data_IF_567977870983
#
_entry.id   IF_567977870983
#
_cell.length_a   1.000
_cell.length_b   1.000
_cell.length_c   1.000
_cell.angle_alpha   90.00
_cell.angle_beta   90.00
_cell.angle_gamma   90.00
#
_symmetry.space_group_name_H-M   'P 1'
#
loop_
_entity.id
_entity.type
_entity.pdbx_description
1 polymer ?
#
# COMPACT_ATOMS: atom_id res chain seq x y z
N UNK A 1 -94.97 47.70 -27.99
CA UNK A 1 -95.23 46.18 -27.86
C UNK A 1 -94.31 45.17 -28.11
N UNK A 2 -93.75 44.74 -26.60
CA UNK A 2 -94.52 43.77 -26.18
C UNK A 2 -94.70 42.38 -26.37
N UNK A 3 -93.72 41.15 -26.07
CA UNK A 3 -93.57 39.45 -25.66
C UNK A 3 -92.79 39.22 -27.02
N UNK A 4 -92.33 37.71 -26.92
CA UNK A 4 -92.25 37.20 -25.84
C UNK A 4 -91.21 36.91 -24.96
N UNK A 5 -91.11 36.40 -23.71
CA UNK A 5 -90.23 35.24 -22.60
C UNK A 5 -88.80 34.61 -23.32
N UNK A 6 -87.98 34.40 -22.20
CA UNK A 6 -86.70 34.12 -22.67
C UNK A 6 -87.27 32.40 -21.44
N UNK A 7 -86.63 31.43 -22.36
CA UNK A 7 -86.50 30.05 -21.31
C UNK A 7 -84.57 29.80 -21.72
N UNK A 8 -84.24 28.52 -20.34
CA UNK A 8 -83.43 28.68 -20.05
C UNK A 8 -82.56 27.37 -20.53
N UNK A 9 -81.21 27.13 -19.66
CA UNK A 9 -80.21 26.54 -19.68
C UNK A 9 -79.83 25.53 -20.88
N UNK A 10 -78.42 25.34 -21.09
CA UNK A 10 -77.36 24.63 -20.92
C UNK A 10 -77.80 23.38 -22.38
N UNK A 11 -76.69 24.01 -23.61
CA UNK A 11 -76.00 23.03 -24.42
C UNK A 11 -74.43 22.98 -24.08
N UNK A 12 -73.68 22.65 -23.32
CA UNK A 12 -72.66 23.31 -23.09
C UNK A 12 -72.07 22.12 -22.34
N UNK A 13 -71.58 20.82 -22.66
CA UNK A 13 -71.23 20.10 -22.18
C UNK A 13 -70.96 18.26 -22.56
N UNK A 14 -70.91 18.32 -24.11
CA UNK A 14 -70.14 17.38 -24.32
C UNK A 14 -69.42 17.07 -25.85
N UNK A 15 -68.50 18.02 -25.81
CA UNK A 15 -67.04 17.93 -26.20
C UNK A 15 -66.28 16.71 -26.09
N UNK A 16 -66.81 15.64 -26.74
CA UNK A 16 -66.04 14.28 -26.45
C UNK A 16 -64.69 14.33 -26.77
N UNK A 17 -63.61 13.81 -26.68
CA UNK A 17 -62.13 14.07 -26.58
C UNK A 17 -62.03 13.13 -28.24
N UNK A 18 -62.12 13.47 -28.79
CA UNK A 18 -61.79 12.62 -30.39
C UNK A 18 -60.27 12.89 -30.43
N UNK A 19 -59.27 13.07 -29.51
CA UNK A 19 -58.14 12.51 -29.82
C UNK A 19 -58.04 11.00 -30.64
N UNK A 20 -57.00 11.52 -32.05
CA UNK A 20 -56.55 10.30 -32.51
C UNK A 20 -55.59 9.47 -31.69
N UNK A 21 -55.70 8.41 -30.91
CA UNK A 21 -54.84 7.94 -30.77
C UNK A 21 -53.95 7.32 -32.06
N UNK A 22 -52.81 7.99 -31.69
CA UNK A 22 -51.80 7.64 -32.70
C UNK A 22 -51.51 6.25 -31.81
N UNK A 23 -51.89 5.41 -31.61
CA UNK A 23 -51.24 3.80 -32.06
C UNK A 23 -50.06 4.01 -32.96
N UNK A 24 -49.05 3.73 -32.22
CA UNK A 24 -47.64 4.00 -32.72
C UNK A 24 -47.96 2.39 -33.74
N UNK A 25 -47.74 2.87 -34.90
CA UNK A 25 -47.55 1.50 -36.20
C UNK A 25 -46.56 1.17 -35.88
N UNK A 26 -46.38 0.25 -34.53
CA UNK A 26 -45.46 -0.76 -34.44
C UNK A 26 -44.99 -1.82 -35.32
N UNK A 27 -44.90 -1.65 -36.92
CA UNK A 27 -45.67 -2.50 -37.55
C UNK A 27 -44.52 -3.42 -37.46
N UNK A 28 -45.26 -4.53 -37.73
CA UNK A 28 -44.17 -5.58 -37.33
C UNK A 28 -43.13 -6.30 -38.52
N UNK A 29 -41.64 -5.66 -38.11
CA UNK A 29 -40.98 -5.96 -39.42
C UNK A 29 -40.64 -7.26 -38.95
N UNK A 30 -40.62 -7.53 -40.00
CA UNK A 30 -39.98 -9.35 -40.22
C UNK A 30 -38.63 -9.16 -39.68
N UNK A 31 -38.77 -10.75 -39.02
CA UNK A 31 -37.67 -11.08 -38.08
C UNK A 31 -36.35 -11.35 -39.16
N UNK A 32 -35.41 -10.61 -39.32
CA UNK A 32 -34.17 -10.48 -40.22
C UNK A 32 -33.20 -11.13 -39.28
N UNK A 33 -32.44 -12.61 -39.95
CA UNK A 33 -31.28 -13.09 -39.32
C UNK A 33 -30.09 -12.02 -39.62
N UNK A 34 -29.12 -12.49 -38.47
CA UNK A 34 -27.78 -11.59 -38.09
C UNK A 34 -26.82 -12.07 -38.84
N UNK A 35 -25.83 -11.70 -39.86
CA UNK A 35 -24.62 -12.01 -40.14
C UNK A 35 -23.67 -12.28 -39.20
N UNK A 36 -23.30 -11.68 -38.17
CA UNK A 36 -22.82 -11.85 -37.23
C UNK A 36 -23.45 -11.56 -35.86
N UNK A 37 -23.02 -12.28 -34.30
CA UNK A 37 -23.50 -11.91 -33.41
C UNK A 37 -22.84 -12.25 -32.33
N UNK A 38 -22.44 -11.43 -31.06
CA UNK A 38 -21.50 -11.25 -30.22
C UNK A 38 -22.07 -11.76 -28.56
N UNK A 39 -22.20 -12.39 -27.97
CA UNK A 39 -22.94 -12.66 -27.39
C UNK A 39 -21.92 -13.12 -25.73
N UNK A 40 -22.27 -12.84 -24.76
CA UNK A 40 -21.61 -13.28 -23.64
C UNK A 40 -22.50 -14.47 -22.60
N UNK A 41 -23.64 -14.99 -22.99
CA UNK A 41 -24.20 -16.25 -22.43
C UNK A 41 -23.28 -17.58 -22.96
N UNK A 42 -23.55 -18.30 -22.17
CA UNK A 42 -23.02 -20.12 -22.19
C UNK A 42 -24.03 -20.64 -23.94
N UNK A 43 -24.93 -19.72 -23.57
CA UNK A 43 -26.20 -20.36 -24.70
C UNK A 43 -26.60 -19.24 -25.55
N UNK A 44 -26.68 -19.11 -26.65
CA UNK A 44 -27.51 -18.44 -28.07
C UNK A 44 -28.57 -18.05 -28.02
N UNK A 45 -29.41 -17.62 -28.16
CA UNK A 45 -30.95 -17.43 -28.10
C UNK A 45 -31.27 -16.73 -29.49
N UNK A 46 -32.89 -16.92 -29.40
CA UNK A 46 -32.72 -16.78 -30.37
C UNK A 46 -32.96 -15.16 -31.35
N UNK A 47 -32.69 -14.07 -30.08
CA UNK A 47 -32.68 -12.53 -29.77
C UNK A 47 -31.33 -12.17 -29.93
N UNK A 48 -30.74 -13.19 -29.91
CA UNK A 48 -29.23 -12.77 -30.28
C UNK A 48 -29.08 -12.89 -31.85
N UNK A 49 -29.60 -13.58 -32.50
CA UNK A 49 -29.53 -14.19 -34.11
C UNK A 49 -30.20 -13.53 -34.64
N UNK A 50 -31.20 -12.83 -34.31
CA UNK A 50 -32.63 -12.61 -35.16
C UNK A 50 -33.30 -11.24 -34.51
N UNK A 51 -33.07 -10.15 -35.31
CA UNK A 51 -33.69 -8.94 -35.28
C UNK A 51 -35.15 -9.03 -35.33
N UNK A 52 -36.09 -8.39 -34.18
CA UNK A 52 -37.52 -8.43 -34.27
C UNK A 52 -38.04 -9.51 -33.92
N UNK A 53 -37.11 -10.39 -33.08
CA UNK A 53 -37.60 -11.98 -32.65
C UNK A 53 -38.99 -12.06 -31.80
N UNK A 54 -39.23 -10.67 -31.35
CA UNK A 54 -40.40 -10.72 -30.14
C UNK A 54 -40.43 -11.59 -29.26
N UNK A 55 -41.72 -11.98 -28.66
CA UNK A 55 -41.70 -12.58 -27.64
C UNK A 55 -41.12 -14.42 -27.25
N UNK A 56 -40.69 -14.65 -29.10
CA UNK A 56 -39.51 -15.94 -29.19
C UNK A 56 -37.52 -15.35 -28.59
N UNK A 57 -37.55 -14.48 -28.23
CA UNK A 57 -36.14 -13.66 -28.71
C UNK A 57 -35.60 -14.85 -27.30
N UNK A 58 -36.03 -14.23 -26.70
CA UNK A 58 -36.05 -15.09 -24.98
C UNK A 58 -34.95 -16.92 -25.03
N UNK A 59 -35.82 -17.69 -26.14
CA UNK A 59 -35.89 -18.91 -26.14
C UNK A 59 -34.48 -19.39 -26.71
N UNK A 60 -33.94 -20.54 -25.92
CA UNK A 60 -32.54 -20.78 -25.69
C UNK A 60 -32.44 -21.67 -27.53
N UNK A 61 -31.17 -21.30 -28.34
CA UNK A 61 -31.12 -22.40 -29.08
C UNK A 61 -29.92 -23.42 -29.58
N UNK A 62 -28.83 -22.40 -29.52
CA UNK A 62 -27.36 -22.83 -29.29
C UNK A 62 -26.22 -23.29 -28.00
N UNK A 63 -25.57 -23.42 -27.97
CA UNK A 63 -24.11 -23.51 -27.19
C UNK A 63 -23.67 -22.49 -28.12
N UNK A 64 -23.05 -21.25 -27.16
CA UNK A 64 -22.18 -20.40 -27.28
C UNK A 64 -20.80 -21.44 -27.53
N UNK A 65 -20.26 -20.68 -28.52
CA UNK A 65 -18.34 -20.82 -28.34
C UNK A 65 -17.48 -20.78 -27.10
N UNK A 66 -16.15 -21.14 -27.19
CA UNK A 66 -15.48 -20.83 -26.20
C UNK A 66 -14.98 -19.32 -26.06
N UNK A 67 -14.82 -19.31 -24.55
CA UNK A 67 -14.54 -18.13 -24.46
C UNK A 67 -13.38 -17.50 -25.16
N UNK A 68 -13.50 -16.34 -25.76
CA UNK A 68 -12.84 -15.47 -27.09
C UNK A 68 -12.73 -16.43 -28.01
N UNK A 69 -13.56 -17.00 -28.60
CA UNK A 69 -13.65 -17.46 -29.78
C UNK A 69 -14.98 -17.38 -30.73
N UNK A 70 -14.45 -17.18 -31.93
CA UNK A 70 -15.79 -17.08 -32.98
C UNK A 70 -16.29 -18.74 -33.61
N UNK A 71 -17.58 -19.21 -33.80
CA UNK A 71 -18.19 -20.39 -34.26
C UNK A 71 -18.66 -19.87 -35.54
N UNK A 72 -18.81 -20.39 -36.69
CA UNK A 72 -19.71 -20.43 -37.67
C UNK A 72 -20.86 -21.53 -37.38
N UNK A 73 -21.85 -20.83 -37.65
CA UNK A 73 -23.37 -21.71 -37.61
C UNK A 73 -24.55 -21.72 -39.19
N UNK A 74 -24.41 -22.97 -39.62
CA UNK A 74 -25.08 -22.91 -41.33
C UNK A 74 -26.21 -22.43 -41.26
N UNK A 75 -26.74 -21.53 -42.21
CA UNK A 75 -28.14 -21.01 -42.05
C UNK A 75 -29.28 -22.10 -42.12
N UNK A 76 -29.32 -23.12 -42.89
CA UNK A 76 -29.57 -24.29 -43.09
C UNK A 76 -30.00 -25.20 -41.80
N UNK A 77 -29.29 -24.91 -40.72
CA UNK A 77 -29.50 -25.68 -39.12
C UNK A 77 -29.96 -24.74 -38.32
N UNK A 78 -29.38 -23.11 -38.43
CA UNK A 78 -30.41 -22.23 -37.81
C UNK A 78 -31.94 -22.13 -37.70
N UNK A 79 -31.99 -22.38 -39.19
CA UNK A 79 -33.24 -22.41 -39.79
C UNK A 79 -34.43 -24.01 -39.12
N UNK A 80 -33.71 -24.39 -39.44
CA UNK A 80 -34.01 -26.33 -38.89
C UNK A 80 -34.73 -26.00 -37.65
N UNK A 81 -33.66 -25.57 -36.46
CA UNK A 81 -33.94 -25.67 -35.20
C UNK A 81 -35.15 -24.49 -34.40
N UNK A 82 -34.73 -23.30 -35.66
CA UNK A 82 -36.01 -22.26 -35.72
C UNK A 82 -37.33 -22.09 -35.55
N UNK A 83 -37.72 -23.30 -36.86
CA UNK A 83 -39.38 -24.11 -37.16
C UNK A 83 -39.30 -24.75 -35.87
N UNK A 84 -38.83 -25.41 -35.77
CA UNK A 84 -38.73 -26.70 -34.36
C UNK A 84 -39.11 -25.89 -33.04
N UNK A 85 -38.95 -24.56 -32.86
CA UNK A 85 -39.11 -23.34 -32.20
C UNK A 85 -40.42 -22.71 -31.88
N UNK A 86 -41.24 -23.24 -33.20
CA UNK A 86 -42.02 -22.34 -33.89
C UNK A 86 -42.08 -20.73 -34.45
N UNK A 87 -40.57 -20.58 -34.58
CA UNK A 87 -39.84 -19.17 -35.27
C UNK A 87 -40.03 -19.16 -36.56
N UNK A 88 -41.06 -18.96 -37.40
CA UNK A 88 -41.28 -18.91 -39.00
C UNK A 88 -41.32 -17.71 -39.48
N UNK A 89 -40.61 -17.53 -40.80
CA UNK A 89 -40.87 -16.19 -41.50
C UNK A 89 -39.43 -15.23 -41.56
N UNK A 90 -38.98 -15.90 -40.67
CA UNK A 90 -37.24 -15.50 -40.84
C UNK A 90 -36.82 -15.21 -41.89
N UNK A 91 -36.62 -13.72 -42.35
CA UNK A 91 -35.65 -13.18 -43.51
C UNK A 91 -34.19 -13.53 -43.35
N UNK A 92 -33.38 -14.38 -44.23
CA UNK A 92 -31.72 -14.54 -43.97
C UNK A 92 -31.58 -13.84 -45.40
N UNK A 93 -31.83 -13.36 -46.05
CA UNK A 93 -30.71 -12.72 -47.33
C UNK A 93 -30.05 -13.78 -48.14
N UNK A 94 -28.64 -13.09 -48.66
CA UNK A 94 -27.92 -13.84 -48.89
C UNK A 94 -26.63 -14.90 -48.31
N UNK A 95 -26.69 -14.69 -46.71
CA UNK A 95 -26.41 -15.48 -45.74
C UNK A 95 -26.14 -16.74 -45.52
N UNK A 96 -25.02 -16.87 -45.45
CA UNK A 96 -24.72 -18.78 -45.92
C UNK A 96 -24.90 -19.50 -44.05
N UNK A 97 -24.00 -18.53 -43.67
CA UNK A 97 -23.51 -18.59 -42.25
C UNK A 97 -23.77 -17.48 -41.41
N UNK A 98 -23.73 -18.05 -40.28
CA UNK A 98 -23.62 -16.62 -38.83
C UNK A 98 -22.78 -17.06 -37.80
N UNK A 99 -21.84 -16.41 -37.77
CA UNK A 99 -20.72 -16.04 -37.18
C UNK A 99 -20.56 -15.91 -35.64
N UNK A 100 -20.64 -16.45 -34.67
CA UNK A 100 -21.16 -16.31 -33.47
C UNK A 100 -19.93 -15.91 -32.24
N UNK A 101 -19.31 -14.64 -32.15
CA UNK A 101 -18.20 -14.51 -31.42
C UNK A 101 -19.26 -14.66 -29.62
N UNK A 102 -18.04 -15.14 -28.89
CA UNK A 102 -18.17 -15.08 -27.36
C UNK A 102 -17.07 -14.05 -26.88
N UNK A 103 -17.57 -13.19 -26.18
CA UNK A 103 -16.67 -11.95 -25.51
C UNK A 103 -16.10 -12.84 -24.16
N UNK A 104 -14.71 -12.87 -24.27
CA UNK A 104 -13.67 -12.95 -22.74
C UNK A 104 -13.43 -12.20 -22.23
N UNK A 105 -13.57 -11.96 -21.06
CA UNK A 105 -12.63 -11.00 -20.13
C UNK A 105 -11.08 -11.74 -19.64
N UNK A 106 -10.18 -11.64 -20.37
CA UNK A 106 -9.18 -12.50 -20.15
C UNK A 106 -8.18 -11.85 -18.43
N UNK A 107 -7.94 -12.51 -17.91
CA UNK A 107 -7.14 -11.91 -16.58
C UNK A 107 -5.96 -12.23 -16.61
N UNK A 108 -4.87 -11.42 -17.07
CA UNK A 108 -3.34 -11.60 -17.22
C UNK A 108 -3.04 -12.35 -15.42
N UNK A 109 -2.06 -13.17 -15.53
CA UNK A 109 -1.04 -14.35 -14.88
C UNK A 109 -0.84 -12.97 -14.21
N UNK A 110 -0.25 -11.43 -14.03
CA UNK A 110 0.31 -10.58 -13.25
C UNK A 110 -0.92 -9.85 -12.46
N UNK A 111 -1.98 -10.02 -13.38
CA UNK A 111 -2.97 -9.07 -12.21
C UNK A 111 -3.14 -10.01 -11.54
N UNK A 112 -3.30 -11.74 -11.19
CA UNK A 112 -3.83 -12.43 -10.49
C UNK A 112 -2.84 -12.64 -9.12
N UNK A 113 -1.34 -11.89 -9.92
CA UNK A 113 -0.40 -11.80 -9.31
C UNK A 113 -0.34 -11.09 -7.95
N UNK A 114 -0.79 -9.63 -8.63
CA UNK A 114 -1.17 -8.59 -8.12
C UNK A 114 -2.46 -8.53 -7.33
N UNK A 115 -3.55 -8.86 -7.23
CA UNK A 115 -4.35 -9.13 -6.62
C UNK A 115 -4.34 -10.07 -5.39
N UNK A 116 -3.76 -11.45 -5.65
CA UNK A 116 -3.32 -11.84 -4.45
C UNK A 116 -2.40 -11.50 -3.55
N UNK A 117 -1.18 -10.54 -3.82
CA UNK A 117 -0.39 -9.97 -2.98
C UNK A 117 -1.16 -8.82 -2.18
N UNK A 118 -1.93 -8.23 -2.72
CA UNK A 118 -2.78 -7.08 -2.09
C UNK A 118 -3.85 -7.62 -1.37
N UNK A 119 -4.40 -8.46 -1.47
CA UNK A 119 -4.92 -9.56 -0.41
C UNK A 119 -4.53 -10.00 0.76
N UNK A 120 -2.84 -10.34 0.41
CA UNK A 120 -2.04 -10.80 1.38
C UNK A 120 -1.64 -10.14 2.34
N UNK A 121 -1.31 -9.13 1.95
CA UNK A 121 -1.09 -7.49 2.78
C UNK A 121 -1.77 -6.93 3.54
N UNK A 122 -3.27 -6.57 3.08
CA UNK A 122 -4.09 -6.27 3.87
C UNK A 122 -4.83 -7.05 5.03
N UNK A 123 -4.17 -8.05 4.73
CA UNK A 123 -5.09 -8.92 5.73
C UNK A 123 -4.30 -9.93 7.11
N UNK A 124 -2.58 -9.94 6.41
CA UNK A 124 -1.67 -10.75 7.34
C UNK A 124 -0.50 -9.66 7.79
N UNK A 125 -0.77 -8.52 7.19
CA UNK A 125 0.55 -7.91 8.02
C UNK A 125 2.31 -7.92 6.99
N UNK A 126 1.92 -8.99 6.15
CA UNK A 126 3.27 -9.32 5.02
C UNK A 126 3.67 -7.69 4.34
N UNK A 127 4.94 -7.64 4.29
CA UNK A 127 4.95 -6.46 3.47
C UNK A 127 4.98 -6.16 2.19
N UNK A 128 4.85 -5.13 1.64
CA UNK A 128 4.38 -4.14 0.71
C UNK A 128 3.88 -5.28 -0.33
N UNK A 129 3.19 -5.43 -1.70
CA UNK A 129 2.56 -6.24 -2.40
C UNK A 129 3.95 -6.69 -3.17
N UNK A 130 4.70 -5.36 -3.66
CA UNK A 130 5.53 -5.62 -4.74
C UNK A 130 6.55 -6.13 -4.27
N UNK A 131 7.11 -6.92 -2.96
CA UNK A 131 7.82 -7.34 -2.37
C UNK A 131 7.28 -9.00 -1.95
N UNK A 132 6.40 -8.81 -2.55
CA UNK A 132 6.01 -10.20 -1.99
C UNK A 132 5.93 -11.15 -3.68
N UNK A 133 7.13 -12.14 -3.46
CA UNK A 133 6.75 -13.04 -4.82
C UNK A 133 5.86 -14.30 -4.24
N UNK A 134 5.26 -14.53 -5.68
CA UNK A 134 3.44 -15.33 -5.95
C UNK A 134 4.01 -16.57 -6.93
N UNK A 135 3.60 -17.50 -6.29
CA UNK A 135 3.68 -18.98 -7.15
C UNK A 135 2.63 -19.87 -6.85
N UNK A 136 2.04 -20.23 -8.00
CA UNK A 136 0.70 -21.11 -8.22
C UNK A 136 1.06 -22.52 -8.14
N UNK A 137 0.14 -23.11 -7.02
CA UNK A 137 0.22 -24.49 -7.29
C UNK A 137 0.34 -25.41 -8.77
N UNK A 138 -1.12 -24.58 -9.51
CA UNK A 138 -1.30 -24.43 -10.59
C UNK A 138 -0.87 -24.14 -11.56
N UNK A 139 0.15 -23.98 -12.84
CA UNK A 139 0.43 -22.85 -13.67
C UNK A 139 -0.67 -22.01 -14.11
N UNK A 140 -0.93 -20.53 -13.70
CA UNK A 140 -1.76 -20.11 -13.69
C UNK A 140 -1.27 -19.50 -15.21
N UNK A 141 -1.72 -19.88 -16.46
CA UNK A 141 -2.19 -19.39 -17.43
C UNK A 141 -3.49 -18.22 -17.68
N UNK A 142 -2.95 -17.55 -18.40
CA UNK A 142 -4.10 -16.29 -18.36
C UNK A 142 -5.48 -16.61 -18.69
N UNK A 143 -6.26 -16.26 -17.66
CA UNK A 143 -7.44 -16.77 -16.78
C UNK A 143 -8.80 -16.54 -17.88
N UNK A 144 -9.47 -17.21 -19.14
CA UNK A 144 -10.07 -16.35 -19.43
C UNK A 144 -11.70 -16.58 -18.63
N UNK A 145 -12.46 -15.39 -18.61
CA UNK A 145 -13.41 -15.32 -17.75
C UNK A 145 -14.76 -15.04 -18.62
N UNK A 146 -15.91 -15.19 -18.75
CA UNK A 146 -16.86 -14.36 -19.13
C UNK A 146 -16.78 -12.72 -19.22
N UNK A 147 -17.06 -11.98 -20.37
CA UNK A 147 -16.65 -10.47 -20.51
C UNK A 147 -17.91 -9.38 -19.73
N UNK A 148 -19.19 -10.76 -19.20
CA UNK A 148 -19.67 -10.30 -17.91
C UNK A 148 -19.18 -9.99 -16.86
N UNK A 149 -18.70 -10.38 -16.43
CA UNK A 149 -17.48 -10.38 -15.12
C UNK A 149 -17.02 -9.28 -15.36
N UNK A 150 -17.55 -8.09 -15.21
CA UNK A 150 -16.94 -7.04 -15.13
C UNK A 150 -16.02 -6.20 -14.11
N UNK A 151 -16.28 -6.73 -12.78
CA UNK A 151 -16.35 -6.21 -11.60
C UNK A 151 -14.74 -6.15 -10.82
N UNK A 152 -14.34 -6.03 -9.74
CA UNK A 152 -13.04 -6.31 -9.86
C UNK A 152 -13.01 -7.41 -8.51
N UNK A 153 -11.65 -8.02 -8.57
CA UNK A 153 -11.16 -9.16 -7.84
C UNK A 153 -11.49 -8.96 -6.02
N UNK A 154 -12.36 -9.12 -5.80
CA UNK A 154 -12.21 -8.88 -3.96
C UNK A 154 -12.42 -10.48 -3.43
N UNK A 155 -11.21 -10.20 -2.73
CA UNK A 155 -10.90 -11.65 -1.72
C UNK A 155 -11.47 -11.61 -0.66
N UNK A 156 -12.58 -12.42 -0.38
CA UNK A 156 -13.66 -13.11 0.54
C UNK A 156 -12.60 -13.87 1.03
N UNK A 157 -13.06 -15.04 1.28
CA UNK A 157 -11.72 -15.71 1.71
C UNK A 157 -10.16 -15.52 1.80
N UNK A 158 -9.39 -15.86 2.73
CA UNK A 158 -7.81 -15.40 2.44
C UNK A 158 -7.52 -16.50 3.69
N UNK A 159 -6.76 -17.23 3.20
CA UNK A 159 -5.98 -18.24 4.23
C UNK A 159 -4.19 -18.35 3.87
N UNK A 160 -3.95 -18.08 4.87
CA UNK A 160 -2.26 -18.24 4.89
C UNK A 160 -1.66 -18.73 5.81
N UNK A 161 -0.51 -19.83 5.64
CA UNK A 161 0.88 -20.38 6.45
C UNK A 161 2.01 -19.42 6.16
N UNK A 162 2.30 -19.33 7.38
CA UNK A 162 3.54 -18.23 7.27
C UNK A 162 5.02 -18.96 7.92
N UNK A 163 4.58 -20.59 7.78
CA UNK A 163 5.90 -21.30 8.18
C UNK A 163 6.07 -22.07 6.79
N UNK A 164 4.90 -21.99 5.96
CA UNK A 164 5.33 -22.80 4.20
C UNK A 164 4.90 -22.31 3.22
N UNK A 165 4.63 -20.53 3.77
CA UNK A 165 4.20 -19.61 2.59
C UNK A 165 3.47 -20.15 2.09
N UNK A 166 2.32 -21.47 2.77
CA UNK A 166 0.99 -21.40 1.81
C UNK A 166 -0.04 -20.57 1.76
N UNK A 167 -0.70 -19.94 0.30
CA UNK A 167 -1.94 -19.57 0.59
C UNK A 167 -3.27 -20.43 -0.33
N UNK A 168 -4.20 -19.59 -0.05
CA UNK A 168 -5.47 -20.52 -0.04
C UNK A 168 -6.84 -19.07 -0.27
N UNK A 169 -7.27 -18.45 -1.35
CA UNK A 169 -7.55 -17.49 -1.63
C UNK A 169 -8.82 -17.81 -2.54
N UNK A 170 -10.40 -17.55 -1.98
CA UNK A 170 -11.04 -17.04 -2.74
C UNK A 170 -11.72 -16.13 -3.00
N UNK A 171 -11.45 -15.53 -4.40
CA UNK A 171 -12.28 -14.27 -4.75
C UNK A 171 -13.38 -14.55 -5.46
N UNK A 172 -14.38 -13.34 -5.24
CA UNK A 172 -15.28 -13.31 -5.90
C UNK A 172 -15.68 -11.76 -7.16
N UNK A 173 -15.96 -12.31 -8.18
CA UNK A 173 -16.02 -11.48 -9.30
C UNK A 173 -17.52 -11.02 -9.71
N UNK A 174 -18.15 -9.40 -9.65
CA UNK A 174 -19.73 -9.08 -10.09
C UNK A 174 -19.84 -9.87 -11.61
N UNK A 175 -21.15 -10.07 -11.47
CA UNK A 175 -21.05 -10.34 -13.25
C UNK A 175 -22.53 -9.61 -13.23
N UNK A 176 -22.74 -8.61 -14.26
CA UNK A 176 -23.45 -7.93 -15.06
C UNK A 176 -24.70 -8.29 -15.34
N UNK A 177 -24.99 -9.92 -15.83
CA UNK A 177 -25.99 -10.44 -16.34
C UNK A 177 -25.94 -11.63 -15.16
N UNK A 178 -25.89 -12.24 -14.03
CA UNK A 178 -25.85 -12.81 -12.96
C UNK A 178 -26.09 -12.19 -12.01
N UNK A 179 -26.56 -12.15 -11.12
CA UNK A 179 -26.65 -11.79 -9.73
C UNK A 179 -26.00 -12.82 -8.61
N UNK A 180 -25.44 -14.00 -8.88
CA UNK A 180 -24.59 -14.48 -8.63
C UNK A 180 -23.07 -14.58 -8.81
N UNK A 181 -22.20 -14.06 -7.72
CA UNK A 181 -21.12 -13.79 -8.32
C UNK A 181 -20.29 -14.45 -8.94
N UNK A 182 -19.12 -14.22 -9.86
CA UNK A 182 -18.32 -15.75 -9.96
C UNK A 182 -16.97 -15.97 -9.19
N UNK A 183 -17.02 -16.83 -8.84
CA UNK A 183 -16.23 -17.48 -7.74
C UNK A 183 -15.00 -18.18 -8.02
N UNK A 184 -13.69 -17.41 -7.80
CA UNK A 184 -12.39 -18.25 -8.11
C UNK A 184 -11.53 -18.18 -7.40
N UNK A 185 -10.80 -19.56 -6.95
CA UNK A 185 -9.99 -20.47 -6.12
C UNK A 185 -8.48 -19.92 -6.77
N UNK A 186 -7.49 -19.68 -6.18
CA UNK A 186 -6.59 -19.19 -5.84
C UNK A 186 -5.52 -20.15 -5.15
N UNK A 187 -4.26 -21.15 -5.54
CA UNK A 187 -3.44 -21.61 -4.24
C UNK A 187 -2.34 -21.93 -5.05
N UNK A 188 -1.04 -21.56 -4.23
CA UNK A 188 0.39 -21.36 -3.95
C UNK A 188 1.01 -21.17 -2.84
N UNK A 189 2.20 -20.75 -3.49
CA UNK A 189 3.29 -20.36 -2.35
C UNK A 189 3.56 -19.01 -2.35
N UNK A 190 3.19 -17.86 -1.51
CA UNK A 190 4.05 -16.80 -1.43
C UNK A 190 4.66 -16.39 -0.29
N UNK A 191 5.88 -15.73 -1.01
CA UNK A 191 7.21 -15.53 0.00
C UNK A 191 7.57 -14.30 -0.20
N UNK A 192 7.40 -13.81 0.93
CA UNK A 192 8.09 -12.16 1.36
C UNK A 192 9.55 -12.27 0.84
N UNK A 193 9.66 -11.37 -0.27
CA UNK A 193 11.33 -11.19 -0.29
C UNK A 193 11.24 -9.73 -0.16
N UNK A 194 13.07 -9.50 -0.23
CA UNK A 194 13.26 -8.53 0.43
C UNK A 194 14.66 -7.84 -0.76
N UNK A 195 14.54 -6.80 -1.35
CA UNK A 195 15.83 -5.80 -2.11
C UNK A 195 16.78 -6.26 -1.12
N UNK A 196 17.96 -6.54 -1.14
CA UNK A 196 19.05 -7.00 -0.38
C UNK A 196 20.13 -6.43 -1.53
N UNK A 197 21.36 -4.99 -0.56
CA UNK A 197 22.56 -4.72 -1.74
C UNK A 197 23.33 -6.01 -1.24
N UNK A 198 24.15 -6.45 -2.08
CA UNK A 198 24.75 -8.04 -2.46
C UNK A 198 26.15 -7.12 -3.10
N UNK A 199 27.29 -7.86 -2.53
CA UNK A 199 28.71 -7.69 -2.40
C UNK A 199 28.96 -7.91 -4.08
N UNK A 200 29.27 -7.35 -4.58
CA UNK A 200 30.06 -8.00 -5.94
C UNK A 200 31.33 -8.35 -6.26
N UNK A 201 31.94 -7.51 -5.01
CA UNK A 201 33.59 -8.33 -5.13
C UNK A 201 33.74 -8.61 -3.44
N UNK A 202 34.97 -9.13 -2.97
CA UNK A 202 35.43 -9.03 -1.68
C UNK A 202 35.73 -7.37 -1.40
N UNK A 203 35.54 -7.63 -0.12
CA UNK A 203 35.96 -5.55 0.86
C UNK A 203 36.37 -6.03 1.62
N UNK A 204 37.72 -5.55 2.31
CA UNK A 204 37.60 -5.11 3.60
C UNK A 204 37.51 -4.17 4.65
N UNK A 205 37.48 -4.52 6.18
CA UNK A 205 37.31 -3.39 6.47
C UNK A 205 37.67 -2.22 6.37
N UNK A 206 36.72 -1.18 6.85
CA UNK A 206 37.19 0.54 6.36
C UNK A 206 37.21 0.90 4.83
N UNK A 207 37.54 -0.29 4.19
CA UNK A 207 37.44 0.37 2.68
C UNK A 207 35.33 0.84 2.35
N UNK A 208 35.73 1.73 1.74
CA UNK A 208 34.06 2.35 1.39
C UNK A 208 33.66 1.58 -0.03
N UNK A 209 32.82 1.26 0.53
CA UNK A 209 31.74 0.82 -0.43
C UNK A 209 31.15 1.90 -1.78
N UNK A 210 31.66 1.56 -3.29
CA UNK A 210 30.94 2.03 -4.25
C UNK A 210 30.11 1.69 -4.83
N UNK A 211 29.19 2.41 -6.14
CA UNK A 211 28.14 1.95 -6.49
C UNK A 211 28.21 0.73 -7.43
N UNK A 212 29.62 0.40 -8.37
CA UNK A 212 29.95 -0.74 -8.89
C UNK A 212 30.20 -2.08 -7.44
N UNK A 213 30.19 -1.44 -6.38
CA UNK A 213 30.37 -2.84 -5.97
C UNK A 213 29.55 -3.47 -5.29
N UNK A 214 27.89 -2.82 -5.26
CA UNK A 214 27.12 -3.04 -5.06
C UNK A 214 25.85 -3.37 -5.94
N UNK A 215 25.87 -4.71 -6.28
CA UNK A 215 24.56 -5.11 -6.73
C UNK A 215 23.34 -5.03 -5.68
N UNK A 216 21.56 -5.16 -6.72
CA UNK A 216 20.66 -5.50 -6.14
C UNK A 216 20.07 -6.57 -6.29
N UNK A 217 19.55 -7.63 -5.59
CA UNK A 217 19.10 -9.04 -5.70
C UNK A 217 17.97 -8.60 -4.69
N UNK A 218 16.61 -9.58 -5.44
CA UNK A 218 15.96 -10.14 -4.48
C UNK A 218 15.91 -11.41 -3.82
N UNK A 219 15.94 -11.61 -2.74
CA UNK A 219 16.21 -12.61 -1.42
C UNK A 219 14.94 -13.05 -0.55
N UNK A 220 14.61 -13.88 -0.55
CA UNK A 220 13.55 -14.32 0.41
C UNK A 220 13.61 -14.38 1.75
N UNK A 221 13.12 -13.31 2.57
CA UNK A 221 13.08 -12.64 3.91
C UNK A 221 13.87 -13.74 4.95
N UNK A 222 13.17 -14.39 5.12
CA UNK A 222 13.67 -15.86 5.55
C UNK A 222 14.92 -16.24 5.86
N UNK A 223 15.83 -16.30 4.50
CA UNK A 223 17.44 -16.10 4.29
C UNK A 223 18.18 -15.25 4.99
N UNK A 224 17.22 -13.84 4.66
CA UNK A 224 18.32 -12.62 5.23
C UNK A 224 17.78 -12.93 6.74
N UNK A 225 18.95 -12.78 6.80
CA UNK A 225 19.22 -12.55 8.56
C UNK A 225 19.76 -11.04 8.63
N UNK A 226 18.21 -10.20 9.94
CA UNK A 226 18.30 -8.90 10.30
C UNK A 226 17.95 -8.16 9.00
N UNK A 227 17.60 -6.57 9.40
CA UNK A 227 18.02 -5.46 8.74
C UNK A 227 18.55 -5.61 7.41
N UNK A 228 18.13 -5.89 6.16
CA UNK A 228 19.07 -5.77 5.24
C UNK A 228 19.42 -4.13 4.78
N UNK A 229 20.64 -3.51 4.26
CA UNK A 229 21.20 -2.17 3.57
C UNK A 229 20.27 -1.73 2.39
N UNK A 230 19.70 -1.01 1.88
CA UNK A 230 19.27 -0.33 0.79
C UNK A 230 20.78 -0.04 0.14
N UNK A 231 20.70 0.08 -1.31
CA UNK A 231 21.36 0.66 -1.84
C UNK A 231 22.31 1.84 -1.32
N UNK A 232 21.36 2.50 -2.07
CA UNK A 232 21.34 4.14 -1.77
C UNK A 232 21.81 4.78 -0.36
N UNK A 233 21.88 3.52 0.63
CA UNK A 233 22.24 3.83 2.18
C UNK A 233 23.81 3.05 2.20
N UNK A 234 23.62 2.20 1.67
CA UNK A 234 25.36 1.62 1.80
C UNK A 234 26.75 2.50 0.54
N UNK A 235 25.84 2.75 -0.14
CA UNK A 235 26.86 3.94 -0.69
C UNK A 235 27.64 5.26 -0.27
N UNK A 236 28.65 5.28 -0.49
CA UNK A 236 29.64 5.45 0.63
C UNK A 236 29.84 5.50 1.77
N UNK A 237 29.54 4.94 2.38
CA UNK A 237 29.37 3.91 3.81
C UNK A 237 31.03 3.22 4.24
N UNK A 238 31.46 2.53 4.86
CA UNK A 238 32.52 2.11 5.24
C UNK A 238 32.07 0.63 5.72
N UNK A 239 32.45 -0.80 5.34
CA UNK A 239 32.01 -2.47 5.74
C UNK A 239 33.37 -1.82 7.59
N UNK A 240 32.64 -2.54 8.50
CA UNK A 240 33.05 -3.01 9.90
C UNK A 240 34.01 -3.91 9.95
N UNK A 241 33.34 -4.55 9.07
CA UNK A 241 34.00 -6.11 8.81
C UNK A 241 34.07 -6.62 7.71
N UNK A 242 35.77 -6.95 7.04
CA UNK A 242 35.69 -7.90 6.11
C UNK A 242 34.51 -8.68 5.20
N UNK A 243 34.06 -8.52 4.42
CA UNK A 243 33.35 -9.53 3.79
C UNK A 243 33.50 -10.06 2.35
N UNK A 244 32.66 -11.13 1.88
CA UNK A 244 32.88 -11.87 0.61
C UNK A 244 31.76 -11.42 -0.31
N UNK A 245 32.22 -11.25 -1.27
CA UNK A 245 31.75 -11.24 -2.91
C UNK A 245 30.19 -12.41 -2.57
N UNK A 246 29.40 -11.84 -2.87
CA UNK A 246 27.84 -12.78 -2.53
C UNK A 246 27.25 -12.67 -1.32
N UNK A 247 27.97 -11.59 -0.15
CA UNK A 247 27.33 -11.84 0.94
C UNK A 247 26.16 -10.62 0.90
N UNK A 248 25.18 -10.92 1.75
CA UNK A 248 24.25 -9.34 1.52
C UNK A 248 24.48 -8.40 2.57
N UNK A 249 24.47 -7.03 2.17
CA UNK A 249 24.60 -6.13 3.24
C UNK A 249 23.71 -5.95 4.43
N UNK A 250 24.38 -5.81 5.65
CA UNK A 250 23.24 -5.10 7.01
C UNK A 250 23.91 -4.28 7.01
N UNK A 251 22.30 -3.01 7.64
CA UNK A 251 22.67 -1.91 8.33
C UNK A 251 23.62 -1.94 9.89
N UNK A 252 22.91 -2.70 10.12
CA UNK A 252 24.37 -3.34 11.34
C UNK A 252 25.89 -3.39 11.16
N UNK A 253 26.22 -4.12 9.24
CA UNK A 253 27.18 -3.94 9.06
C UNK A 253 28.33 -2.69 8.12
N UNK A 254 27.55 -1.86 8.07
CA UNK A 254 27.82 -0.26 7.38
C UNK A 254 28.40 0.32 8.45
N UNK A 255 28.98 1.46 8.24
CA UNK A 255 29.79 2.58 9.01
C UNK A 255 29.85 3.90 8.32
N UNK A 256 29.47 5.05 9.30
CA UNK A 256 29.66 6.08 8.58
C UNK A 256 31.23 5.93 7.91
N UNK A 257 31.46 7.02 6.87
CA UNK A 257 33.73 6.79 7.00
C UNK A 257 34.47 7.68 7.67
N UNK A 258 35.25 6.52 8.54
CA UNK A 258 36.39 7.22 9.36
C UNK A 258 37.23 8.44 8.72
N UNK A 259 36.94 9.67 9.25
CA UNK A 259 37.52 10.57 8.25
C UNK A 259 39.12 11.18 8.57
N UNK A 260 39.08 10.74 10.29
CA UNK A 260 40.39 10.34 10.59
C UNK A 260 40.60 9.05 11.11
N UNK A 261 41.58 8.24 11.20
CA UNK A 261 41.86 7.08 11.81
C UNK A 261 42.30 7.14 13.01
N UNK A 262 43.02 6.24 13.92
CA UNK A 262 43.25 5.88 15.33
C UNK A 262 44.45 6.27 14.97
N UNK A 263 45.61 6.43 15.56
CA UNK A 263 47.06 7.06 15.27
C UNK A 263 47.45 7.84 14.28
N UNK A 264 46.69 8.11 13.30
CA UNK A 264 46.83 8.80 11.64
C UNK A 264 47.41 10.46 12.55
N UNK A 265 48.43 11.23 11.72
CA UNK A 265 48.74 11.98 11.97
C UNK A 265 47.65 13.51 11.15
N UNK A 266 47.38 14.11 12.34
CA UNK A 266 46.57 15.51 11.63
C UNK A 266 46.54 16.46 11.84
N UNK A 267 45.68 17.51 11.20
CA UNK A 267 46.09 19.19 11.52
C UNK A 267 45.10 19.32 12.18
N UNK A 268 45.41 19.64 13.05
CA UNK A 268 44.44 20.61 14.67
C UNK A 268 44.58 22.04 14.00
N UNK A 269 43.03 22.78 13.71
CA UNK A 269 42.42 23.83 13.70
C UNK A 269 41.94 24.43 15.07
N UNK A 270 42.85 25.24 15.96
CA UNK A 270 42.37 25.56 17.06
C UNK A 270 41.80 27.07 16.88
N UNK A 271 40.69 27.04 17.50
CA UNK A 271 39.68 27.94 16.61
C UNK A 271 38.60 29.04 18.35
N UNK A 272 38.99 29.86 18.21
CA UNK A 272 38.58 31.16 19.00
C UNK A 272 37.77 32.53 18.79
N UNK A 273 37.25 33.08 19.16
CA UNK A 273 36.59 34.33 18.71
C UNK A 273 38.35 35.55 18.54
N UNK A 274 38.44 35.78 17.37
CA UNK A 274 39.82 36.28 16.60
C UNK A 274 41.40 35.73 16.62
N UNK A 275 41.15 34.44 16.88
CA UNK A 275 42.23 33.58 16.55
C UNK A 275 42.14 32.22 16.06
N UNK A 276 42.94 31.78 15.49
CA UNK A 276 43.02 30.87 14.33
C UNK A 276 44.16 30.27 14.23
N UNK A 277 44.48 29.16 15.34
CA UNK A 277 46.18 28.24 14.76
C UNK A 277 45.83 27.02 14.47
N UNK A 278 46.95 26.61 13.66
CA UNK A 278 46.65 25.58 12.89
C UNK A 278 48.14 24.75 13.59
N UNK A 279 48.12 23.28 14.11
CA UNK A 279 49.03 22.42 14.35
C UNK A 279 49.26 21.11 14.15
N UNK A 280 50.16 19.85 13.87
CA UNK A 280 50.25 18.79 13.72
C UNK A 280 49.84 18.32 14.98
N UNK A 281 48.92 17.40 15.01
CA UNK A 281 48.89 16.11 15.94
C UNK A 281 49.00 14.63 15.62
N UNK A 282 48.97 13.88 16.74
CA UNK A 282 48.49 12.65 16.29
C UNK A 282 47.32 11.98 16.85
N UNK A 283 46.17 11.51 15.95
CA UNK A 283 44.72 11.09 16.65
C UNK A 283 44.54 9.76 17.52
N UNK A 284 44.18 9.77 18.58
CA UNK A 284 44.40 8.95 19.75
C UNK A 284 43.05 7.97 19.03
N UNK A 285 41.81 8.52 18.92
CA UNK A 285 40.85 7.77 18.57
C UNK A 285 40.49 7.90 17.28
N UNK A 286 39.57 7.01 16.74
CA UNK A 286 39.42 7.09 15.04
C UNK A 286 37.99 8.07 15.07
N UNK A 287 37.39 8.61 13.84
CA UNK A 287 36.19 8.83 13.67
C UNK A 287 35.40 9.70 12.62
N UNK A 288 34.75 9.52 12.79
CA UNK A 288 33.53 10.61 11.03
C UNK A 288 33.45 11.51 11.22
N UNK A 289 33.22 12.11 10.43
CA UNK A 289 32.85 14.05 10.46
C UNK A 289 31.57 14.01 11.46
N UNK A 290 31.87 15.26 12.10
CA UNK A 290 30.92 15.43 12.86
C UNK A 290 31.27 14.82 14.74
N UNK A 291 32.52 13.90 14.48
CA UNK A 291 32.61 13.11 15.71
C UNK A 291 33.90 13.79 16.58
N UNK A 292 33.49 13.46 18.01
CA UNK A 292 34.40 14.25 18.92
C UNK A 292 35.90 13.24 19.14
N UNK A 293 36.30 13.66 18.89
CA UNK A 293 38.18 12.37 18.83
C UNK A 293 39.14 13.04 19.99
N UNK A 294 40.05 12.42 20.63
CA UNK A 294 41.21 12.63 21.00
C UNK A 294 42.39 12.98 20.43
N UNK A 295 42.88 13.88 20.61
CA UNK A 295 44.69 14.29 19.17
C UNK A 295 45.12 14.48 20.77
N UNK A 296 46.58 13.89 20.29
CA UNK A 296 47.71 14.45 20.83
C UNK A 296 48.74 15.37 19.93
N UNK A 297 48.97 16.47 20.72
CA UNK A 297 49.44 17.52 19.57
C UNK A 297 51.08 17.36 20.28
N UNK A 298 52.16 17.09 18.78
CA UNK A 298 53.29 16.38 19.09
C UNK A 298 54.56 17.77 19.78
N UNK A 299 53.98 18.86 19.39
CA UNK A 299 54.92 19.33 19.98
C UNK A 299 54.74 19.79 21.84
N UNK A 300 53.18 20.30 22.18
CA UNK A 300 53.17 20.06 23.63
C UNK A 300 53.01 19.02 24.49
N UNK A 301 52.89 17.77 23.89
CA UNK A 301 52.64 16.78 24.34
C UNK A 301 50.84 16.56 24.98
N UNK A 302 50.73 17.30 25.27
CA UNK A 302 49.46 17.71 26.17
C UNK A 302 47.92 16.80 24.86
N UNK A 303 46.84 16.07 25.14
CA UNK A 303 45.95 15.63 24.49
C UNK A 303 44.75 16.77 24.65
N UNK A 304 44.23 17.20 23.44
CA UNK A 304 43.17 18.14 23.13
C UNK A 304 41.80 16.95 22.82
N UNK A 305 40.32 17.56 22.71
CA UNK A 305 39.29 16.93 22.75
C UNK A 305 39.15 17.89 21.38
N UNK A 306 38.68 17.30 20.20
CA UNK A 306 37.94 18.35 19.39
C UNK A 306 36.87 17.48 18.37
N UNK A 307 36.22 18.69 17.37
CA UNK A 307 35.28 17.67 16.31
C UNK A 307 35.83 17.49 15.41
N UNK A 308 36.00 16.24 14.69
CA UNK A 308 36.45 15.96 12.74
C UNK A 308 35.51 17.07 11.92
N UNK A 309 36.33 17.79 11.41
CA UNK A 309 35.48 18.83 10.42
C UNK A 309 36.09 18.70 8.76
N UNK A 310 37.03 17.33 8.76
CA UNK A 310 37.60 17.23 7.16
C UNK A 310 38.46 15.94 7.81
N UNK A 311 39.02 15.49 6.34
CA UNK A 311 39.78 14.51 6.04
C UNK A 311 40.89 14.67 7.14
N UNK A 312 41.43 13.92 8.03
CA UNK A 312 42.50 14.23 9.01
C UNK A 312 42.55 15.54 9.46
N UNK A 313 41.54 16.20 9.29
CA UNK A 313 41.46 17.87 10.22
C UNK A 313 40.30 17.68 11.51
N UNK A 314 41.12 18.27 12.78
CA UNK A 314 40.06 18.26 13.88
C UNK A 314 39.95 20.04 14.15
N UNK A 315 38.86 20.20 15.00
CA UNK A 315 38.74 21.66 14.83
C UNK A 315 38.50 21.21 16.58
N UNK A 316 39.25 22.05 17.46
CA UNK A 316 39.21 22.31 18.70
C UNK A 316 39.03 23.79 18.89
N UNK A 317 37.55 23.41 19.56
CA UNK A 317 37.02 24.57 20.09
C UNK A 317 37.85 25.83 21.32
N UNK A 318 38.06 26.20 21.64
CA UNK A 318 39.33 26.77 22.87
C UNK A 318 38.12 26.78 24.35
N UNK A 319 37.87 25.61 24.78
CA UNK A 319 37.35 25.65 26.15
C UNK A 319 38.37 26.66 26.91
N UNK A 320 37.74 27.77 27.48
CA UNK A 320 38.72 28.88 28.43
C UNK A 320 38.96 28.43 29.74
N UNK A 321 40.11 27.25 29.99
CA UNK A 321 40.44 26.74 31.23
C UNK A 321 40.98 28.04 32.05
N UNK A 322 40.47 28.92 32.18
CA UNK A 322 40.98 29.85 33.42
C UNK A 322 39.85 29.51 34.45
N UNK A 323 39.72 28.30 34.60
CA UNK A 323 39.00 27.67 36.06
C UNK A 323 39.44 28.60 37.30
N UNK A 324 38.43 29.93 37.93
CA UNK A 324 38.61 30.39 39.05
C UNK A 324 38.95 29.90 40.01
N UNK A 325 40.56 29.16 40.76
CA UNK A 325 40.69 28.55 41.62
C UNK A 325 40.41 29.16 42.87
N UNK A 326 39.06 28.96 43.70
CA UNK A 326 38.48 29.56 45.10
C UNK A 326 39.70 29.47 46.16
N UNK A 327 40.17 30.70 46.55
CA UNK A 327 41.06 30.95 47.41
C UNK A 327 40.70 29.97 48.99
N UNK A 328 41.44 28.60 49.47
CA UNK A 328 41.47 28.21 50.56
C UNK A 328 41.45 29.00 51.94
N UNK A 329 40.39 28.75 52.17
CA UNK A 329 40.27 30.14 53.46
C UNK A 329 40.33 29.32 54.57
N UNK A 330 41.66 29.19 55.45
CA UNK A 330 41.89 28.49 56.77
C UNK A 330 40.93 29.43 58.14
N UNK A 331 39.89 28.54 58.58
CA UNK A 331 39.43 29.15 59.39
C UNK A 331 39.96 28.51 60.97
N UNK A 332 41.00 28.97 61.49
CA UNK A 332 41.41 28.71 62.65
C UNK A 332 40.74 29.53 63.86
N UNK A 333 39.65 29.73 64.36
CA UNK A 333 38.93 29.29 66.09
C UNK A 333 39.50 30.91 66.18
N UNK A 334 37.61 31.50 66.93
CA UNK A 334 38.07 32.28 67.92
C UNK A 334 36.71 32.45 68.77
N UNK A 335 36.64 32.19 69.67
CA UNK A 335 35.53 31.82 70.85
C UNK A 335 34.47 32.62 71.20
N UNK A 336 33.53 31.88 71.16
CA UNK A 336 32.62 32.43 72.30
C UNK A 336 31.76 31.40 72.60
N UNK A 337 31.32 31.36 74.34
CA UNK A 337 30.76 30.85 75.61
C UNK A 337 29.12 30.97 75.40
N UNK A 338 28.50 30.16 76.06
CA UNK A 338 27.15 30.59 76.73
C UNK A 338 26.41 29.33 75.68
N UNK A 339 25.73 28.82 75.76
CA UNK A 339 24.89 28.21 77.62
C UNK A 339 24.26 26.65 77.38
N UNK A 340 24.45 25.85 78.48
CA UNK A 340 23.67 24.36 78.19
C UNK A 340 22.16 24.46 77.84
N UNK A 341 22.15 22.95 78.01
CA UNK A 341 20.12 22.63 77.27
C UNK A 341 19.58 22.31 78.10
N UNK A 342 18.11 22.23 78.38
CA UNK A 342 16.83 21.71 78.77
C UNK A 342 16.16 21.12 78.05
N UNK A 343 15.51 19.89 77.93
CA UNK A 343 14.52 19.54 76.79
C UNK A 343 13.35 19.01 76.79
N UNK A 344 12.77 19.66 75.38
CA UNK A 344 11.59 18.40 74.98
C UNK A 344 11.36 18.81 73.40
N UNK A 345 10.29 18.23 72.69
CA UNK A 345 9.38 16.82 73.03
C UNK A 345 9.42 15.83 71.72
N UNK A 346 9.28 14.67 72.00
CA UNK A 346 9.25 13.44 71.31
C UNK A 346 7.72 13.24 70.32
N UNK A 347 7.26 14.25 70.38
CA UNK A 347 5.52 13.94 69.77
C UNK A 347 5.58 13.60 68.23
N UNK A 348 5.88 13.87 67.47
CA UNK A 348 6.33 14.60 65.80
C UNK A 348 6.08 13.31 64.76
N UNK A 349 7.06 12.18 65.25
CA UNK A 349 7.28 11.33 64.16
C UNK A 349 6.35 9.95 64.30
N UNK A 350 5.14 9.85 64.10
CA UNK A 350 4.18 9.08 64.17
C UNK A 350 3.00 9.31 63.74
N UNK A 351 2.72 9.73 62.63
CA UNK A 351 1.38 10.19 61.60
C UNK A 351 1.35 10.16 60.30
N UNK A 352 1.72 9.22 59.13
CA UNK A 352 1.51 9.50 57.97
C UNK A 352 2.01 8.33 57.25
N UNK A 353 1.60 7.13 57.64
CA UNK A 353 1.94 5.48 56.98
C UNK A 353 0.37 4.74 56.73
N UNK A 354 -0.71 5.29 56.79
CA UNK A 354 -1.84 4.69 56.10
C UNK A 354 -2.42 4.91 55.08
N UNK A 355 -2.19 4.72 54.00
CA UNK A 355 -3.12 4.74 52.70
C UNK A 355 -3.42 4.02 51.95
N UNK A 356 -4.42 3.54 51.56
CA UNK A 356 -5.19 2.34 50.68
C UNK A 356 -5.93 2.65 49.40
N UNK A 357 -5.53 1.74 48.71
CA UNK A 357 -5.67 1.79 47.38
C UNK A 357 -7.13 1.71 46.93
N UNK A 358 -7.77 3.04 45.91
CA UNK A 358 -9.28 3.64 45.73
C UNK A 358 -9.49 2.23 44.16
N UNK A 359 -10.13 1.50 44.29
CA UNK A 359 -10.52 1.31 42.75
C UNK A 359 -11.46 1.66 41.93
N UNK A 360 -11.24 1.21 40.41
CA UNK A 360 -11.81 2.37 39.37
C UNK A 360 -13.48 2.55 39.65
N UNK A 361 -14.00 3.72 39.50
CA UNK A 361 -15.22 3.48 38.67
C UNK A 361 -15.67 4.96 38.85
N UNK A 362 -16.35 5.34 38.35
CA UNK A 362 -17.63 6.57 38.04
C UNK A 362 -16.75 7.88 37.07
N UNK A 363 -16.77 7.15 35.91
CA UNK A 363 -16.82 8.49 34.61
C UNK A 363 -17.47 8.47 33.90
N UNK A 364 -18.94 9.28 33.74
CA UNK A 364 -19.93 8.72 33.79
C UNK A 364 -20.79 10.13 33.64
N UNK A 365 -21.37 10.93 32.71
CA UNK A 365 -22.42 12.03 32.85
C UNK A 365 -22.11 13.55 33.44
N UNK A 366 -21.28 14.23 32.71
CA UNK A 366 -22.22 15.75 32.35
C UNK A 366 -21.31 16.04 31.41
N UNK A 367 -22.40 16.44 29.52
CA UNK A 367 -23.17 17.66 30.20
C UNK A 367 -22.49 19.12 30.70
N UNK A 368 -22.30 20.42 30.02
CA UNK A 368 -23.60 21.02 28.94
C UNK A 368 -22.91 22.12 27.99
N UNK A 369 -22.62 22.51 26.69
CA UNK A 369 -23.92 22.93 26.29
C UNK A 369 -24.49 22.97 24.45
N UNK A 370 -24.02 24.03 23.95
CA UNK A 370 -24.60 23.87 22.51
C UNK A 370 -23.91 24.17 21.52
N UNK A 371 -23.55 24.37 20.55
CA UNK A 371 -23.65 25.67 19.54
C UNK A 371 -24.53 25.25 18.18
N UNK A 372 -25.39 25.99 17.63
CA UNK A 372 -26.36 25.86 16.44
C UNK A 372 -25.53 26.95 15.06
N UNK A 373 -25.06 26.24 13.85
CA UNK A 373 -25.61 27.12 13.00
C UNK A 373 -26.22 26.27 11.84
N UNK A 374 -27.34 26.90 11.21
CA UNK A 374 -28.50 26.67 10.24
C UNK A 374 -28.34 26.29 8.84
N UNK A 375 -28.96 25.78 8.02
CA UNK A 375 -29.06 25.92 6.06
C UNK A 375 -28.23 25.49 5.71
N UNK A 376 -28.37 25.28 4.58
CA UNK A 376 -29.50 24.94 3.76
C UNK A 376 -29.51 23.71 2.70
N UNK A 377 -30.84 23.39 2.10
CA UNK A 377 -30.97 23.39 0.70
C UNK A 377 -29.77 22.71 -0.41
N UNK A 378 -30.20 22.25 -1.65
CA UNK A 378 -31.16 21.38 -2.13
C UNK A 378 -30.43 20.30 -3.19
N UNK A 379 -30.80 19.32 -4.06
CA UNK A 379 -32.40 19.42 -4.16
C UNK A 379 -33.06 18.26 -4.83
#
# INVERSE_FOLDING_TARGET
>A
MTMIRTTLLAISALLVLALPAQAADDGIAAPTLRASVTVTSDVVRVGDLIDNAGSAALIPVYRSPDLGTTGALPVAQVLSVLRAKQVIGVMTGDIKEVQVTRLARTLASKDLENAVASALERRFGLGDAANLTVTFDRGVSDMRLDASNTGALQAVATRYDSRGGRFDIAFEISNDSNPAPTRLRLTGTAIETVEVAVLTRDIDRSEMLKSSDIAQERRPKSEVTGEPALRERAIGMQLRRPMRAGTPIRVADIAKPEFVTRDQSVTVIYQVPGIYLTTRGKAIDGGAEGDTVSVLNLQTKRTLTGIVTGRGQVTVQGASQSAPMAPAVEQTSSLKREEAPAPVDTAALLRNLVQAPASPAQIAEAQIPQARVSQAQAK
#
